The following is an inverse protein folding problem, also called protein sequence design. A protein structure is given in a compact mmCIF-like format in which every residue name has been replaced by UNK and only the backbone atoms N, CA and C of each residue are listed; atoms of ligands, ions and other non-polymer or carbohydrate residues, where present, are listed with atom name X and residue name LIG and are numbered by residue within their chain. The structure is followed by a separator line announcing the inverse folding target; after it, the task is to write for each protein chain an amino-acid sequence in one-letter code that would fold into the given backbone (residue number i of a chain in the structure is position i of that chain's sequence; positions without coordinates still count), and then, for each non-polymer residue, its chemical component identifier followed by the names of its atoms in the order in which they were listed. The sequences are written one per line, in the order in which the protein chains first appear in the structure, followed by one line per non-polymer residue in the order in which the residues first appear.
data_IF_007281133899
#
_entry.id   IF_007281133899
#
_cell.length_a   1.000
_cell.length_b   1.000
_cell.length_c   1.000
_cell.angle_alpha   90.00
_cell.angle_beta   90.00
_cell.angle_gamma   90.00
#
_symmetry.space_group_name_H-M   'P 1'
#
loop_
_entity.id
_entity.type
_entity.pdbx_description
1 polymer ?
#
# COMPACT_ATOMS: atom_id res chain seq x y z
N UNK A 1 -6.30 -48.86 4.92
CA UNK A 1 -5.33 -48.41 3.86
C UNK A 1 -6.19 -47.39 3.10
N UNK A 2 -5.69 -46.15 3.59
CA UNK A 2 -4.85 -45.72 2.22
C UNK A 2 -5.34 -44.57 1.94
N UNK A 3 -5.58 -43.52 1.86
CA UNK A 3 -4.10 -42.73 1.41
C UNK A 3 -4.48 -40.53 1.89
N UNK A 4 -3.70 -40.31 2.43
CA UNK A 4 -3.26 -39.19 2.61
C UNK A 4 -3.02 -38.61 1.18
N UNK A 5 -3.82 -37.25 0.82
CA UNK A 5 -3.88 -36.32 0.07
C UNK A 5 -2.74 -35.19 1.02
N UNK A 6 -1.63 -35.10 0.87
CA UNK A 6 -0.72 -34.04 1.63
C UNK A 6 -1.02 -33.18 -0.06
N UNK A 7 -2.00 -32.20 0.47
CA UNK A 7 -1.88 -30.73 -0.59
C UNK A 7 -0.29 -30.15 0.11
N UNK A 8 0.22 -30.05 -0.59
CA UNK A 8 1.48 -29.44 -0.93
C UNK A 8 1.27 -28.02 -0.89
N UNK A 9 0.96 -27.45 0.19
CA UNK A 9 1.60 -26.37 0.52
C UNK A 9 3.05 -25.97 0.21
N UNK A 10 2.95 -25.50 -0.80
CA UNK A 10 4.56 -24.80 -0.99
C UNK A 10 4.57 -23.33 -0.51
N UNK A 11 5.10 -23.41 0.73
CA UNK A 11 5.26 -22.12 1.69
C UNK A 11 6.88 -22.33 1.37
N UNK A 12 7.17 -21.69 -0.13
CA UNK A 12 7.74 -20.80 -0.45
C UNK A 12 8.25 -19.55 0.23
N UNK A 13 9.14 -20.03 1.55
CA UNK A 13 9.63 -18.92 1.75
C UNK A 13 10.43 -18.26 0.79
N UNK A 14 10.21 -17.09 0.09
CA UNK A 14 10.63 -16.73 -1.24
C UNK A 14 11.41 -15.59 -1.15
N UNK A 15 11.80 -15.18 -0.06
CA UNK A 15 13.22 -14.52 0.22
C UNK A 15 12.84 -12.88 -0.23
N UNK A 16 11.70 -12.76 -0.68
CA UNK A 16 10.80 -11.43 -1.21
C UNK A 16 10.37 -10.53 0.24
N UNK A 17 11.30 -9.52 -0.48
CA UNK A 17 10.17 -8.74 0.82
C UNK A 17 8.84 -8.48 1.26
N UNK A 18 8.47 -8.55 2.62
CA UNK A 18 7.11 -8.23 2.74
C UNK A 18 6.86 -6.80 2.52
N UNK A 19 5.66 -6.19 2.29
CA UNK A 19 5.73 -4.76 1.87
C UNK A 19 3.95 -4.96 2.53
N UNK A 20 4.02 -4.04 3.80
CA UNK A 20 2.75 -3.54 4.18
C UNK A 20 2.01 -2.35 3.77
N UNK A 21 0.94 -2.36 3.69
CA UNK A 21 -0.27 -1.03 3.53
C UNK A 21 -1.15 -0.73 4.11
N UNK A 22 -1.96 0.04 4.72
CA UNK A 22 -2.89 -0.26 5.35
C UNK A 22 -3.88 -0.53 4.95
N UNK A 23 -4.80 -0.25 3.54
CA UNK A 23 -5.94 -0.43 3.10
C UNK A 23 -5.72 -0.95 1.88
N UNK A 24 -6.73 -2.10 1.15
CA UNK A 24 -6.99 -2.96 0.15
C UNK A 24 -6.62 -1.97 -1.04
N UNK A 25 -7.07 -0.64 -1.83
CA UNK A 25 -6.78 0.11 -2.40
C UNK A 25 -5.11 0.57 -2.69
N UNK A 26 -4.64 0.54 -1.70
CA UNK A 26 -3.06 0.64 -1.43
C UNK A 26 -2.26 -0.25 -2.01
N UNK A 27 -3.02 -1.62 -1.35
CA UNK A 27 -2.35 -3.41 -1.87
C UNK A 27 -2.98 -2.85 -3.47
N UNK A 28 -3.13 -2.85 -4.28
CA UNK A 28 -3.36 -2.98 -5.33
C UNK A 28 -2.46 -1.87 -6.11
N UNK A 29 -2.14 -0.66 -5.45
CA UNK A 29 -0.96 0.23 -6.34
C UNK A 29 0.50 -0.22 -6.05
N UNK A 30 0.61 -0.99 -5.24
CA UNK A 30 1.96 -1.78 -4.62
C UNK A 30 2.29 -2.41 -5.58
N UNK A 31 0.95 -3.33 -5.53
CA UNK A 31 1.22 -4.73 -6.60
C UNK A 31 1.31 -4.50 -8.16
N UNK A 32 0.97 -3.42 -8.11
CA UNK A 32 1.15 -3.07 -9.49
C UNK A 32 2.52 -2.65 -9.91
N UNK A 33 3.29 -1.78 -9.06
CA UNK A 33 4.27 -1.65 -9.27
C UNK A 33 5.46 -2.48 -8.71
N UNK A 34 5.27 -3.56 -7.64
CA UNK A 34 6.28 -4.96 -7.48
C UNK A 34 5.96 -6.30 -8.17
N UNK A 35 4.68 -6.39 -8.86
CA UNK A 35 4.52 -7.24 -9.60
C UNK A 35 4.95 -8.52 -8.40
N UNK A 36 5.36 -9.43 -8.93
CA UNK A 36 5.76 -11.07 -8.11
C UNK A 36 6.90 -10.90 -7.18
N UNK A 37 7.57 -9.48 -7.21
CA UNK A 37 9.06 -9.36 -6.59
C UNK A 37 8.73 -9.11 -5.21
N UNK A 38 7.66 -8.88 -4.65
CA UNK A 38 7.49 -8.32 -3.17
C UNK A 38 6.12 -9.11 -2.75
N UNK A 39 5.93 -9.12 -1.81
CA UNK A 39 4.50 -9.80 -0.97
C UNK A 39 3.87 -9.03 -0.32
N UNK A 40 2.79 -8.34 -0.97
CA UNK A 40 2.22 -7.10 -0.49
C UNK A 40 0.71 -7.71 0.50
N UNK A 41 1.28 -6.92 1.86
CA UNK A 41 0.06 -7.74 2.65
C UNK A 41 -1.17 -5.98 2.78
N UNK A 42 -2.24 -5.90 3.33
CA UNK A 42 -3.08 -4.76 3.84
C UNK A 42 -3.29 -5.51 5.36
N UNK A 43 -2.76 -4.43 6.36
CA UNK A 43 -3.46 -4.22 7.63
C UNK A 43 -4.78 -4.21 8.06
N UNK A 44 -5.42 -3.43 7.46
CA UNK A 44 -6.53 -3.33 7.53
C UNK A 44 -7.48 -4.39 6.27
N UNK A 45 -8.09 -5.72 7.00
CA UNK A 45 -8.58 -6.54 5.80
C UNK A 45 -10.34 -5.83 5.15
N UNK A 46 -10.24 -6.45 4.16
CA UNK A 46 -11.69 -6.26 4.02
C UNK A 46 -12.93 -5.89 4.15
N UNK A 47 -13.78 -5.12 4.52
CA UNK A 47 -14.76 -5.35 5.17
C UNK A 47 -14.68 -4.78 6.67
N UNK A 48 -13.32 -4.11 7.08
CA UNK A 48 -13.38 -3.50 8.40
C UNK A 48 -12.87 -1.53 7.65
N UNK A 49 -13.09 -1.29 9.05
CA UNK A 49 -12.84 0.45 8.72
C UNK A 49 -11.47 0.72 9.21
N UNK A 50 -10.74 2.10 7.91
CA UNK A 50 -9.39 1.79 8.51
C UNK A 50 -9.20 3.37 9.29
N UNK A 51 -10.84 3.63 9.78
CA UNK A 51 -10.88 4.59 10.91
C UNK A 51 -10.99 3.93 12.32
N UNK A 52 -11.30 2.94 12.77
CA UNK A 52 -11.09 2.10 14.30
C UNK A 52 -10.63 0.98 14.38
N UNK A 53 -9.97 0.57 13.26
CA UNK A 53 -9.34 -1.06 12.57
C UNK A 53 -8.12 -1.40 14.18
N UNK A 54 -8.89 -2.14 14.80
CA UNK A 54 -7.52 -2.55 16.09
C UNK A 54 -7.44 -4.05 15.64
N UNK A 55 -5.68 -4.56 15.15
CA UNK A 55 -5.21 -5.54 14.89
C UNK A 55 -4.97 -6.20 16.09
N UNK A 56 -4.99 -8.06 15.84
CA UNK A 56 -4.86 -8.35 16.65
C UNK A 56 -3.31 -9.07 17.17
N UNK A 57 -2.73 -9.54 18.38
CA UNK A 57 -1.61 -9.60 18.21
C UNK A 57 -0.63 -10.35 17.26
N UNK A 58 -1.57 -11.39 16.93
CA UNK A 58 -0.90 -12.26 15.49
C UNK A 58 -0.68 -11.73 14.18
N UNK A 59 -1.75 -10.63 14.20
CA UNK A 59 -1.44 -9.91 13.06
C UNK A 59 -0.32 -8.86 12.87
N UNK A 60 0.01 -8.24 14.23
CA UNK A 60 1.14 -7.48 14.59
C UNK A 60 2.00 -8.11 14.48
N UNK A 61 2.53 -9.29 14.64
CA UNK A 61 3.45 -10.08 14.94
C UNK A 61 3.82 -10.32 12.96
N UNK A 62 2.91 -10.64 12.48
CA UNK A 62 2.79 -10.62 10.68
C UNK A 62 3.44 -9.18 10.25
N UNK A 63 3.01 -8.44 10.40
CA UNK A 63 3.05 -6.96 10.24
C UNK A 63 4.73 -6.67 10.79
N UNK A 64 5.21 -6.82 11.95
CA UNK A 64 6.39 -6.79 12.31
C UNK A 64 7.69 -7.13 11.42
N UNK A 65 7.47 -7.95 10.45
CA UNK A 65 8.36 -8.79 9.47
C UNK A 65 8.18 -7.76 8.18
N UNK A 66 7.58 -6.74 8.05
CA UNK A 66 7.62 -5.94 7.01
C UNK A 66 8.36 -5.20 6.81
N UNK A 67 9.28 -5.27 5.58
CA UNK A 67 10.14 -4.64 5.61
C UNK A 67 9.80 -2.77 5.18
N UNK A 68 8.87 -2.86 4.51
CA UNK A 68 8.10 -1.42 4.01
C UNK A 68 6.91 -1.02 4.44
N UNK A 69 6.15 -0.20 5.44
CA UNK A 69 5.34 0.04 5.40
C UNK A 69 4.86 1.05 4.74
N UNK A 70 3.75 1.56 3.62
CA UNK A 70 3.38 2.56 3.10
C UNK A 70 1.79 2.94 4.46
N UNK A 71 2.12 4.16 4.75
CA UNK A 71 1.40 4.77 5.15
C UNK A 71 -0.27 5.96 4.94
N UNK A 72 -1.07 5.97 4.87
CA UNK A 72 -2.24 6.87 3.94
C UNK A 72 -2.84 7.96 5.41
N UNK A 73 -2.11 7.82 6.67
CA UNK A 73 -3.01 8.97 7.89
C UNK A 73 -3.96 8.73 8.41
N UNK A 74 -4.89 7.83 8.77
CA UNK A 74 -5.84 7.37 9.49
C UNK A 74 -5.82 7.14 10.86
N UNK A 75 -6.64 7.29 11.38
CA UNK A 75 -6.81 7.01 12.77
C UNK A 75 -6.45 5.41 13.32
N UNK A 76 -6.46 4.71 12.82
CA UNK A 76 -6.30 3.57 12.99
C UNK A 76 -4.61 2.84 12.99
N UNK A 77 -4.26 3.97 12.17
CA UNK A 77 -2.97 3.82 11.60
C UNK A 77 -1.95 4.30 13.23
N UNK A 78 -2.59 5.93 13.71
CA UNK A 78 -1.50 6.27 14.56
C UNK A 78 -1.60 5.98 15.90
N UNK A 79 -3.22 5.56 16.02
CA UNK A 79 -3.65 4.74 17.52
C UNK A 79 -2.97 3.47 17.79
N UNK A 80 -3.53 2.28 16.42
CA UNK A 80 -3.48 0.94 16.82
C UNK A 80 -2.56 0.02 15.98
N UNK A 81 -2.09 0.66 14.93
CA UNK A 81 -0.97 0.19 14.25
C UNK A 81 0.52 0.86 14.82
N UNK A 82 0.59 1.83 14.15
CA UNK A 82 1.87 2.52 14.45
C UNK A 82 2.60 2.56 15.73
N UNK A 83 2.06 2.71 16.64
CA UNK A 83 2.75 2.68 17.84
C UNK A 83 2.94 1.20 18.55
N UNK A 84 2.68 0.07 17.56
CA UNK A 84 2.51 -1.28 17.89
C UNK A 84 4.14 -2.16 17.09
N UNK A 85 4.15 -0.91 15.59
CA UNK A 85 4.61 -1.62 14.47
C UNK A 85 6.06 -1.12 14.09
N UNK A 86 6.91 -2.32 14.26
CA UNK A 86 8.39 -2.21 14.27
C UNK A 86 8.95 -2.43 12.73
N UNK A 87 8.54 -1.78 11.95
CA UNK A 87 8.98 -1.77 10.33
C UNK A 87 10.29 -1.37 10.35
N UNK A 88 11.22 -1.58 9.60
CA UNK A 88 12.50 -1.32 9.55
C UNK A 88 12.21 0.19 8.71
N UNK A 89 10.81 0.38 8.14
CA UNK A 89 10.74 2.25 7.47
C UNK A 89 9.20 1.92 7.43
N UNK A 90 9.31 3.54 7.56
CA UNK A 90 7.57 4.01 7.58
C UNK A 90 7.66 4.62 6.62
N UNK A 91 6.56 4.74 5.18
CA UNK A 91 6.61 5.71 4.14
C UNK A 91 5.16 6.47 4.52
N UNK A 92 4.79 7.47 4.58
CA UNK A 92 3.51 8.18 4.94
C UNK A 92 2.96 9.37 2.93
N UNK A 93 2.50 8.08 2.53
CA UNK A 93 2.17 8.72 1.12
C UNK A 93 1.07 9.55 0.91
N UNK A 94 0.81 10.03 2.57
CA UNK A 94 -0.39 11.17 2.64
C UNK A 94 0.43 12.26 2.63
N UNK A 95 1.74 12.67 3.59
CA UNK A 95 2.48 13.35 3.42
C UNK A 95 3.38 13.97 2.14
N UNK A 96 3.78 12.67 0.61
CA UNK A 96 4.40 12.64 0.06
C UNK A 96 3.01 13.40 -1.06
N UNK A 97 2.14 13.11 -1.01
CA UNK A 97 1.23 13.75 -1.99
C UNK A 97 1.07 14.92 -1.76
N UNK A 98 0.56 15.37 -0.53
CA UNK A 98 0.27 16.56 0.19
C UNK A 98 1.51 17.38 0.04
N UNK A 99 2.24 17.45 -0.77
CA UNK A 99 3.55 18.20 -1.40
C UNK A 99 3.20 18.48 -2.67
N UNK A 100 2.47 17.74 -3.33
CA UNK A 100 1.97 17.94 -5.18
C UNK A 100 0.84 18.57 -5.10
N UNK A 101 -0.14 17.92 -4.26
CA UNK A 101 -1.86 18.21 -3.88
C UNK A 101 -1.93 18.63 -2.57
N UNK A 102 -2.28 19.58 -2.67
CA UNK A 102 -2.86 19.91 -0.96
C UNK A 102 -4.02 19.27 0.10
N UNK A 103 -3.68 18.77 0.95
CA UNK A 103 -4.62 18.17 1.19
C UNK A 103 -6.37 19.02 1.59
N UNK A 104 -7.52 18.08 1.34
CA UNK A 104 -8.89 18.25 1.17
C UNK A 104 -8.82 18.13 2.81
N UNK A 105 -10.04 18.95 3.19
CA UNK A 105 -10.56 19.57 4.84
C UNK A 105 -11.82 19.03 4.61
N UNK A 106 -12.47 18.41 6.00
CA UNK A 106 -14.05 18.50 6.51
C UNK A 106 -13.89 19.83 7.07
N UNK A 107 -15.08 20.56 7.07
CA UNK A 107 -15.79 20.92 8.22
C UNK A 107 -15.57 20.23 9.39
N UNK A 108 -14.91 20.71 10.70
CA UNK A 108 -14.66 21.83 11.16
C UNK A 108 -13.21 21.86 10.81
N UNK A 109 -12.21 21.13 10.02
CA UNK A 109 -11.29 21.46 10.39
C UNK A 109 -9.76 19.91 9.95
N UNK A 110 -10.51 18.93 9.79
CA UNK A 110 -9.76 17.36 9.58
C UNK A 110 -9.39 17.38 8.46
N UNK A 111 -8.07 16.48 8.40
CA UNK A 111 -8.11 16.40 7.00
C UNK A 111 -8.77 15.41 6.40
N UNK A 112 -9.05 15.58 5.08
CA UNK A 112 -9.55 14.15 4.13
C UNK A 112 -9.01 13.01 3.61
N UNK A 113 -8.73 11.64 4.69
CA UNK A 113 -8.07 10.91 4.15
C UNK A 113 -8.10 9.89 3.04
N UNK A 114 -9.20 10.37 2.38
CA UNK A 114 -9.44 9.72 1.35
C UNK A 114 -9.00 9.79 -0.30
N UNK A 115 -7.57 10.32 0.05
CA UNK A 115 -6.83 10.87 -1.59
C UNK A 115 -6.48 9.77 -2.05
N UNK A 116 -7.30 8.67 -1.93
CA UNK A 116 -6.88 7.35 -3.47
C UNK A 116 -7.92 7.65 -4.33
N UNK A 117 -9.24 8.08 -3.48
CA UNK A 117 -10.30 8.69 -4.79
C UNK A 117 -9.54 9.52 -5.97
N UNK A 118 -8.52 10.00 -6.14
CA UNK A 118 -8.25 10.83 -6.60
C UNK A 118 -7.53 10.28 -7.99
N UNK A 119 -7.34 9.67 -9.30
CA UNK A 119 -6.34 8.87 -10.08
C UNK A 119 -5.40 10.35 -10.05
N UNK A 120 -5.16 11.62 -9.73
CA UNK A 120 -4.33 12.15 -10.15
C UNK A 120 -3.35 12.26 -8.62
N UNK A 121 -3.70 12.06 -8.46
CA UNK A 121 -3.14 11.55 -6.25
C UNK A 121 -2.75 10.46 -6.40
N UNK A 122 -2.98 9.64 -6.52
CA UNK A 122 -2.51 7.97 -6.95
C UNK A 122 -1.36 8.08 -7.84
N UNK A 123 -1.49 8.79 -9.14
CA UNK A 123 -0.05 8.79 -9.77
C UNK A 123 1.42 9.01 -8.50
N UNK A 124 0.98 10.20 -8.13
CA UNK A 124 2.23 10.85 -7.03
C UNK A 124 2.47 9.50 -5.77
N UNK A 125 1.36 8.70 -5.47
CA UNK A 125 1.78 7.55 -4.70
C UNK A 125 2.50 6.33 -5.33
N UNK A 126 2.25 6.35 -6.55
CA UNK A 126 2.64 5.38 -7.48
C UNK A 126 4.20 5.41 -7.76
N UNK A 127 4.35 6.59 -7.80
CA UNK A 127 5.72 7.05 -7.97
C UNK A 127 6.36 7.20 -7.22
N UNK A 128 6.37 7.42 -5.98
CA UNK A 128 6.68 7.15 -4.54
C UNK A 128 6.96 5.78 -4.51
N UNK A 129 6.46 5.10 -4.53
CA UNK A 129 5.76 3.79 -4.15
C UNK A 129 7.20 3.40 -5.22
N UNK A 130 7.43 3.34 -6.26
CA UNK A 130 8.48 2.78 -7.32
C UNK A 130 9.45 3.27 -7.09
N UNK A 131 10.12 4.36 -6.33
CA UNK A 131 11.35 4.83 -5.63
C UNK A 131 11.73 4.52 -4.15
N UNK A 132 10.55 4.02 -3.22
CA UNK A 132 11.16 3.36 -2.16
C UNK A 132 11.23 1.57 -2.52
N UNK A 133 10.28 0.83 -3.42
CA UNK A 133 10.81 -0.03 -3.53
C UNK A 133 12.13 -0.46 -4.62
N UNK A 134 12.30 0.65 -5.43
CA UNK A 134 14.05 0.78 -5.66
C UNK A 134 15.19 1.30 -4.95
N UNK A 135 14.75 1.66 -3.83
CA UNK A 135 16.31 1.99 -2.81
C UNK A 135 16.13 0.81 -2.38
N UNK A 136 14.76 0.11 -2.18
CA UNK A 136 14.84 -1.42 -0.81
C UNK A 136 15.66 -2.24 -1.96
N UNK A 137 15.43 -2.58 -3.36
CA UNK A 137 15.67 -3.16 -4.25
C UNK A 137 16.12 -2.90 -5.46
N UNK A 138 17.47 -2.36 -5.08
CA UNK A 138 18.15 -1.68 -6.09
C UNK A 138 18.58 -2.53 -7.55
N UNK A 139 18.48 -3.70 -7.47
CA UNK A 139 18.57 -4.62 -8.68
C UNK A 139 17.25 -4.89 -9.65
N UNK A 140 16.52 -4.63 -8.97
CA UNK A 140 14.81 -4.70 -9.74
C UNK A 140 14.25 -2.88 -9.78
N UNK A 141 15.23 -2.28 -9.88
CA UNK A 141 14.31 -0.48 -10.11
C UNK A 141 13.81 -0.57 -10.74
N UNK A 142 14.56 -0.61 -12.05
CA UNK A 142 14.15 -0.24 -13.59
C UNK A 142 12.81 -1.15 -13.75
N UNK A 143 12.44 -2.21 -13.06
CA UNK A 143 10.99 -2.85 -13.21
C UNK A 143 9.88 -2.09 -12.50
N UNK A 144 10.12 -1.41 -11.36
CA UNK A 144 9.47 -1.04 -10.61
C UNK A 144 8.87 0.48 -11.41
N UNK A 145 9.79 1.14 -11.77
CA UNK A 145 9.83 2.50 -12.28
C UNK A 145 9.23 1.88 -13.66
N UNK A 146 9.18 1.43 -14.67
CA UNK A 146 8.68 0.76 -15.88
C UNK A 146 7.00 0.35 -15.30
N UNK A 147 6.96 -0.10 -14.32
CA UNK A 147 5.09 -0.57 -13.70
C UNK A 147 4.87 0.61 -13.29
N UNK A 148 5.83 1.50 -12.48
CA UNK A 148 4.56 2.90 -12.47
C UNK A 148 4.19 3.49 -13.51
N UNK A 149 5.36 3.75 -14.53
CA UNK A 149 4.83 4.39 -16.00
C UNK A 149 3.94 3.81 -16.38
N UNK A 150 3.65 2.76 -16.57
CA UNK A 150 2.82 1.86 -17.07
C UNK A 150 1.08 2.01 -16.46
N UNK A 151 1.25 2.18 -15.25
CA UNK A 151 0.03 2.02 -14.00
C UNK A 151 -0.30 3.35 -14.44
N UNK A 152 0.57 4.45 -14.15
CA UNK A 152 0.14 5.96 -14.05
C UNK A 152 -0.55 6.73 -15.78
N UNK A 153 -0.11 5.85 -16.55
CA UNK A 153 -0.86 6.09 -17.75
C UNK A 153 -1.96 5.31 -18.03
N UNK A 154 -2.37 3.96 -17.15
CA UNK A 154 -4.11 3.95 -17.05
C UNK A 154 -4.97 4.86 -16.18
N UNK A 155 -3.87 5.24 -15.21
CA UNK A 155 -4.44 6.43 -14.29
C UNK A 155 -5.10 7.26 -14.88
N UNK A 156 -3.86 8.33 -15.51
CA UNK A 156 -4.13 9.25 -16.71
C UNK A 156 -5.43 9.14 -17.54
N UNK A 157 -5.69 7.83 -18.41
CA UNK A 157 -6.72 7.01 -19.14
C UNK A 157 -7.88 7.74 -18.47
N UNK A 158 -8.30 7.02 -17.38
CA UNK A 158 -9.35 6.47 -16.25
C UNK A 158 -9.30 8.29 -15.71
N UNK A 159 -8.17 9.30 -15.57
CA UNK A 159 -9.04 10.57 -15.00
C UNK A 159 -9.92 11.14 -16.39
N UNK A 160 -9.34 11.17 -17.15
CA UNK A 160 -9.49 11.59 -18.33
C UNK A 160 -11.21 10.94 -18.84
N UNK A 161 -11.65 9.81 -18.68
CA UNK A 161 -12.74 9.28 -18.60
C UNK A 161 -14.20 10.37 -17.33
N UNK A 162 -13.45 10.13 -16.63
CA UNK A 162 -14.13 10.58 -15.09
C UNK A 162 -14.26 11.87 -15.58
N UNK A 163 -13.67 12.37 -16.20
CA UNK A 163 -13.97 13.96 -16.92
C UNK A 163 -14.90 13.94 -17.98
N UNK A 164 -14.84 13.37 -18.37
CA UNK A 164 -15.81 13.11 -20.27
C UNK A 164 -17.41 12.50 -18.97
N UNK A 165 -17.96 11.98 -18.26
CA UNK A 165 -18.45 11.52 -17.70
C UNK A 165 -19.05 12.74 -16.72
N UNK A 166 -18.77 13.35 -16.06
CA UNK A 166 -18.77 14.39 -15.17
C UNK A 166 -19.06 15.86 -15.79
#
# INVERSE_FOLDING_TARGET
CGKNAQTNDQDSDSGRPIIAVTIIPQQTFVKAVCGDLAEVIATVPPGYSPENYEPSPLEMQKFSKAALYFSIGVAAEANDILPYFDAAKVVPLHERTAEVYPDRMFAPGERDPHIWLSPKRVQVMVDVIAQELGALDPANQDVYLENARNYSAQLAALDQEIKSVL
#
